data_IF_714642434706
#
_entry.id   IF_714642434706
#
_cell.length_a   1.000
_cell.length_b   1.000
_cell.length_c   1.000
_cell.angle_alpha   90.00
_cell.angle_beta   90.00
_cell.angle_gamma   90.00
#
_symmetry.space_group_name_H-M   'P 1'
#
loop_
_entity.id
_entity.type
_entity.pdbx_description
1 polymer ?
#
# COMPACT_ATOMS: atom_id res chain seq x y z
N UNK A 1 -21.15 -9.54 29.81
CA UNK A 1 -20.70 -7.71 29.67
C UNK A 1 -20.59 -8.35 27.95
N UNK A 2 -21.13 -7.75 27.04
CA UNK A 2 -20.87 -7.30 25.78
C UNK A 2 -19.90 -6.04 25.86
N UNK A 3 -18.87 -6.54 24.80
CA UNK A 3 -17.70 -5.10 24.84
C UNK A 3 -18.36 -4.64 23.31
N UNK A 4 -18.25 -3.40 24.04
CA UNK A 4 -18.73 -2.08 22.88
C UNK A 4 -17.69 -2.29 21.73
N UNK A 5 -18.77 -2.78 20.14
CA UNK A 5 -18.20 -2.72 19.59
C UNK A 5 -17.58 -1.17 19.02
N UNK A 6 -16.13 -1.03 18.32
CA UNK A 6 -15.90 0.53 18.27
C UNK A 6 -16.72 1.75 17.64
N UNK A 7 -17.59 2.41 17.92
CA UNK A 7 -18.02 2.94 16.60
C UNK A 7 -17.13 3.36 15.27
N UNK A 8 -17.54 2.81 14.34
CA UNK A 8 -16.77 2.68 12.66
C UNK A 8 -16.69 4.30 12.97
N UNK A 9 -15.72 5.25 12.81
CA UNK A 9 -15.73 6.52 12.52
C UNK A 9 -16.39 7.21 11.08
N UNK A 10 -17.51 7.78 11.13
CA UNK A 10 -18.02 8.74 9.98
C UNK A 10 -17.31 8.59 8.67
N UNK A 11 -18.07 7.92 8.18
CA UNK A 11 -17.16 7.35 6.45
C UNK A 11 -16.30 8.72 5.61
N UNK A 12 -16.24 10.09 5.77
CA UNK A 12 -15.44 10.63 5.76
C UNK A 12 -14.06 11.10 6.25
N UNK A 13 -14.54 10.74 7.10
CA UNK A 13 -13.38 10.27 8.74
C UNK A 13 -12.44 9.17 8.08
N UNK A 14 -13.24 7.87 7.91
CA UNK A 14 -12.59 6.56 7.05
C UNK A 14 -11.71 7.15 5.90
N UNK A 15 -12.16 7.64 5.30
CA UNK A 15 -11.48 7.94 3.97
C UNK A 15 -10.42 8.71 4.05
N UNK A 16 -10.57 9.68 5.15
CA UNK A 16 -9.17 10.42 5.16
C UNK A 16 -8.33 9.35 5.95
N UNK A 17 -8.33 8.78 6.56
CA UNK A 17 -7.47 8.15 7.17
C UNK A 17 -6.58 6.78 6.95
N UNK A 18 -7.35 6.44 5.42
CA UNK A 18 -6.91 5.28 4.50
C UNK A 18 -6.13 6.28 3.92
N UNK A 19 -6.77 7.30 2.94
CA UNK A 19 -5.34 7.94 1.86
C UNK A 19 -4.67 8.64 3.14
N UNK A 20 -5.13 9.15 4.98
CA UNK A 20 -3.15 9.10 5.07
C UNK A 20 -2.46 8.37 5.26
N UNK A 21 -2.91 6.63 5.51
CA UNK A 21 -1.85 5.98 5.73
C UNK A 21 -1.72 5.39 4.53
N UNK A 22 -2.10 5.40 3.47
CA UNK A 22 -1.51 5.31 1.90
C UNK A 22 -0.41 6.34 1.85
N UNK A 23 -0.92 7.34 1.57
CA UNK A 23 0.44 8.47 1.64
C UNK A 23 1.28 8.26 2.35
N UNK A 24 1.06 7.54 3.46
CA UNK A 24 2.53 7.59 4.26
C UNK A 24 3.10 6.60 3.71
N UNK A 25 2.78 5.01 3.50
CA UNK A 25 3.29 4.18 3.28
C UNK A 25 4.22 4.38 2.10
N UNK A 26 3.52 5.19 1.04
CA UNK A 26 4.09 5.58 -0.38
C UNK A 26 5.23 6.48 -0.34
N UNK A 27 5.33 7.73 1.03
CA UNK A 27 6.16 8.61 1.28
C UNK A 27 7.45 7.96 2.08
N UNK A 28 7.42 6.90 2.49
CA UNK A 28 8.32 6.26 3.18
C UNK A 28 8.79 4.79 2.52
N UNK A 29 8.40 5.00 1.63
CA UNK A 29 8.77 3.50 0.43
C UNK A 29 9.63 4.45 -0.26
N UNK A 30 9.65 6.03 -0.27
CA UNK A 30 10.43 6.82 -1.23
C UNK A 30 9.65 6.90 -2.65
N UNK A 31 8.59 6.77 -2.50
CA UNK A 31 7.80 6.73 -3.82
C UNK A 31 7.71 7.81 -4.54
N UNK A 32 7.69 8.18 -6.05
CA UNK A 32 7.65 9.52 -6.59
C UNK A 32 5.94 9.14 -6.58
N UNK A 33 5.63 10.76 -6.53
CA UNK A 33 4.06 11.16 -6.90
C UNK A 33 3.55 10.51 -8.41
N UNK A 34 4.06 10.23 -9.20
CA UNK A 34 3.60 9.21 -10.24
C UNK A 34 4.03 7.97 -10.00
N UNK A 35 4.68 7.54 -9.13
CA UNK A 35 4.51 5.84 -9.29
C UNK A 35 3.83 5.50 -7.91
N UNK A 36 3.53 6.67 -7.39
CA UNK A 36 2.36 7.15 -6.29
C UNK A 36 0.93 6.51 -6.59
N UNK A 37 0.78 7.70 -7.35
CA UNK A 37 -0.73 7.41 -8.18
C UNK A 37 -1.18 6.18 -9.10
N UNK A 38 0.12 6.05 -9.95
CA UNK A 38 -0.56 4.62 -10.22
C UNK A 38 -0.31 2.95 -9.99
N UNK A 39 0.73 3.20 -8.61
CA UNK A 39 0.05 2.15 -7.38
C UNK A 39 -1.35 2.40 -7.06
N UNK A 40 -1.60 3.28 -7.14
CA UNK A 40 -2.79 3.74 -6.38
C UNK A 40 -4.34 3.46 -7.11
N UNK A 41 -3.87 4.27 -8.72
CA UNK A 41 -4.60 3.91 -9.70
C UNK A 41 -5.48 5.04 -9.60
N UNK A 42 -4.92 6.46 -9.44
CA UNK A 42 -5.35 7.53 -9.50
C UNK A 42 -5.05 8.51 -10.55
N UNK A 43 -5.53 9.87 -11.01
CA UNK A 43 -4.66 10.70 -11.69
C UNK A 43 -4.31 11.49 -10.91
N UNK A 44 -3.16 11.75 -11.15
CA UNK A 44 -1.61 12.26 -10.48
C UNK A 44 -2.18 13.69 -9.58
N UNK A 45 -3.51 14.32 -10.10
CA UNK A 45 -3.91 15.63 -9.87
C UNK A 45 -4.73 15.43 -8.19
N UNK A 46 -5.67 13.95 -8.47
CA UNK A 46 -6.04 13.51 -7.50
C UNK A 46 -4.97 13.24 -6.07
N UNK A 47 -3.88 12.76 -6.69
CA UNK A 47 -3.11 12.01 -5.68
C UNK A 47 -2.38 13.52 -5.26
N UNK A 48 -1.98 14.28 -5.83
CA UNK A 48 -1.17 15.43 -4.86
C UNK A 48 -2.11 16.17 -4.28
N UNK A 49 -3.81 16.07 -4.57
CA UNK A 49 -4.72 16.33 -3.04
C UNK A 49 -4.78 15.44 -2.49
N UNK A 50 -4.57 14.10 -2.60
CA UNK A 50 -4.94 12.95 -1.47
C UNK A 50 -3.45 13.84 -0.57
N UNK A 51 -2.55 13.80 -0.96
CA UNK A 51 -1.19 14.20 -0.62
C UNK A 51 -0.96 15.51 0.43
N UNK A 52 -1.75 16.32 -0.03
CA UNK A 52 -1.98 17.45 0.49
C UNK A 52 -3.15 17.33 1.64
N UNK A 53 -3.81 16.41 1.95
CA UNK A 53 -4.93 16.46 2.74
C UNK A 53 -6.14 16.89 2.25
N UNK A 54 -6.33 17.52 1.00
CA UNK A 54 -7.59 18.04 0.46
C UNK A 54 -8.19 17.43 -0.01
N UNK A 55 -8.07 15.69 -0.29
CA UNK A 55 -9.17 15.28 -0.94
C UNK A 55 -10.39 14.99 -0.08
N UNK A 56 -11.70 15.33 -1.18
CA UNK A 56 -12.60 15.63 -0.33
C UNK A 56 -14.11 14.10 -1.00
N UNK A 57 -13.17 13.06 -1.81
CA UNK A 57 -13.79 12.10 -3.06
C UNK A 57 -14.57 10.99 -1.77
N UNK A 58 -14.53 10.01 -2.40
CA UNK A 58 -15.29 8.34 -1.78
C UNK A 58 -14.30 7.44 -2.58
N UNK A 59 -13.55 6.68 -1.73
CA UNK A 59 -12.73 5.20 -2.07
C UNK A 59 -13.89 4.46 -2.78
N UNK A 60 -13.74 4.11 -4.24
CA UNK A 60 -14.75 2.94 -4.54
C UNK A 60 -13.68 1.57 -3.60
N UNK A 61 -14.69 0.39 -4.34
CA UNK A 61 -14.29 -0.47 -3.82
C UNK A 61 -12.13 -1.53 -4.20
N UNK A 62 -12.10 -0.75 -5.65
CA UNK A 62 -10.72 -1.19 -6.18
C UNK A 62 -9.52 -0.25 -5.52
N UNK A 63 -10.45 0.99 -4.98
CA UNK A 63 -9.08 1.93 -4.17
C UNK A 63 -8.80 1.05 -2.66
N UNK A 64 -10.29 1.07 -2.22
CA UNK A 64 -9.96 0.08 -0.75
C UNK A 64 -9.35 -1.02 -0.72
N UNK A 65 -9.42 -2.26 -1.67
CA UNK A 65 -8.28 -3.00 -2.12
C UNK A 65 -7.17 -2.89 -2.11
N UNK A 66 -6.10 -1.47 -2.93
CA UNK A 66 -5.41 -1.22 -3.04
C UNK A 66 -4.78 -0.95 -1.92
N UNK A 67 -5.73 0.24 -1.08
CA UNK A 67 -5.58 0.59 0.22
C UNK A 67 -4.83 -0.12 1.26
N UNK A 68 -5.65 -1.55 1.54
CA UNK A 68 -5.39 -3.03 2.00
C UNK A 68 -4.36 -3.58 1.72
N UNK A 69 -3.82 -3.76 0.66
CA UNK A 69 -2.44 -4.06 0.12
C UNK A 69 -0.86 -3.51 0.15
N UNK A 70 -1.21 -1.97 -0.11
CA UNK A 70 -0.34 -1.04 0.54
C UNK A 70 -0.13 -1.14 1.94
N UNK A 71 -0.88 -0.90 2.92
CA UNK A 71 -1.15 -0.59 4.21
C UNK A 71 -0.23 -2.33 4.52
N UNK A 72 -1.27 -3.42 4.13
CA UNK A 72 -0.77 -4.73 4.57
C UNK A 72 0.57 -5.38 4.40
N UNK A 73 1.23 -4.96 3.02
CA UNK A 73 2.49 -5.14 2.61
C UNK A 73 3.45 -4.32 3.50
N UNK A 74 3.23 -2.96 3.72
CA UNK A 74 3.77 -2.08 5.06
C UNK A 74 3.84 -2.73 6.03
N UNK A 75 3.18 -3.57 6.90
CA UNK A 75 2.95 -3.95 7.97
C UNK A 75 3.59 -4.88 7.88
N UNK A 76 3.81 -6.20 6.84
CA UNK A 76 4.48 -7.39 6.58
C UNK A 76 6.33 -6.92 6.49
N UNK A 77 6.24 -6.10 5.93
CA UNK A 77 8.18 -5.68 5.76
C UNK A 77 8.47 -4.94 7.08
N UNK A 78 7.58 -4.50 8.09
CA UNK A 78 7.95 -4.27 9.41
C UNK A 78 8.40 -5.44 10.55
N UNK A 79 7.55 -6.43 9.96
CA UNK A 79 7.67 -7.41 10.69
C UNK A 79 8.62 -8.56 9.98
N UNK A 80 8.84 -8.16 9.30
CA UNK A 80 10.09 -9.22 8.56
C UNK A 80 11.59 -8.64 8.75
N UNK A 81 11.88 -7.29 8.65
CA UNK A 81 12.85 -6.65 8.52
C UNK A 81 12.93 -5.83 9.70
N UNK A 82 14.28 -5.44 9.74
CA UNK A 82 14.74 -4.68 11.36
C UNK A 82 15.47 -3.34 11.38
N UNK A 83 15.21 -3.35 9.50
CA UNK A 83 16.60 -2.35 9.18
C UNK A 83 16.07 -1.44 8.10
N UNK A 84 16.87 -1.12 6.90
CA UNK A 84 16.87 0.25 5.60
C UNK A 84 15.60 -0.60 4.94
N UNK A 85 15.95 -1.73 4.69
CA UNK A 85 14.65 -2.74 3.88
C UNK A 85 13.50 -2.73 4.43
N UNK A 86 13.35 -2.20 5.73
CA UNK A 86 11.93 -2.49 6.10
C UNK A 86 11.60 -1.02 5.00
N UNK A 87 11.73 0.11 4.71
CA UNK A 87 11.20 0.58 3.48
C UNK A 87 11.94 0.91 2.07
N UNK A 88 12.87 0.53 1.79
CA UNK A 88 13.65 0.44 1.21
C UNK A 88 13.27 -0.51 -0.46
N UNK A 89 12.80 -2.09 0.49
CA UNK A 89 12.67 -3.31 -0.55
C UNK A 89 11.42 -3.09 -1.46
N UNK A 90 10.69 -2.23 -1.30
CA UNK A 90 9.83 -2.10 -2.41
C UNK A 90 10.31 -1.30 -3.53
N UNK A 91 11.38 -0.83 -3.09
CA UNK A 91 12.43 -0.24 -4.58
C UNK A 91 13.43 -1.11 -4.93
N UNK A 92 13.64 -2.03 -3.96
CA UNK A 92 14.98 -2.78 -3.92
C UNK A 92 14.97 -3.55 -5.79
N UNK A 93 15.67 -3.61 -6.61
CA UNK A 93 16.25 -5.15 -7.26
C UNK A 93 15.90 -6.27 -6.51
N UNK A 94 14.79 -6.84 -7.05
CA UNK A 94 14.54 -8.59 -6.43
C UNK A 94 14.35 -9.69 -7.16
N UNK A 95 15.65 -10.41 -6.59
CA UNK A 95 15.78 -11.64 -7.59
C UNK A 95 15.09 -12.69 -7.06
N UNK A 96 13.95 -12.76 -5.63
CA UNK A 96 12.37 -14.03 -6.12
C UNK A 96 12.37 -13.90 -7.14
N UNK A 97 12.14 -15.32 -7.18
CA UNK A 97 10.92 -16.07 -8.09
C UNK A 97 9.78 -15.61 -8.75
N UNK A 98 9.64 -14.55 -7.74
CA UNK A 98 8.06 -13.78 -8.47
C UNK A 98 8.55 -12.33 -9.42
N UNK A 99 9.87 -12.04 -9.07
CA UNK A 99 10.22 -10.57 -9.53
C UNK A 99 11.09 -10.35 -10.80
N UNK A 100 11.53 -11.40 -11.13
CA UNK A 100 12.39 -11.31 -12.14
C UNK A 100 13.37 -10.67 -12.43
N UNK A 101 14.01 -10.19 -11.55
CA UNK A 101 15.49 -9.01 -11.32
C UNK A 101 14.38 -7.74 -11.48
N UNK A 102 13.11 -7.53 -11.08
CA UNK A 102 12.20 -5.96 -11.00
C UNK A 102 12.22 -5.85 -9.51
N UNK A 103 11.88 -4.55 -9.23
CA UNK A 103 11.13 -3.99 -8.34
C UNK A 103 10.05 -4.70 -7.75
N UNK A 104 9.81 -4.73 -6.71
CA UNK A 104 8.02 -4.96 -6.52
C UNK A 104 7.17 -4.13 -6.71
N UNK A 105 7.50 -2.74 -6.48
CA UNK A 105 6.66 -1.19 -6.93
C UNK A 105 6.13 -1.61 -8.52
N UNK A 106 7.38 -1.63 -8.88
CA UNK A 106 7.37 -1.42 -10.48
C UNK A 106 5.95 -2.84 -10.87
N UNK A 107 6.69 -4.27 -10.67
CA UNK A 107 5.34 -5.51 -11.08
C UNK A 107 4.00 -4.96 -10.34
N UNK A 108 3.95 -4.35 -9.16
CA UNK A 108 2.51 -3.83 -8.92
C UNK A 108 2.31 -2.74 -9.22
N UNK A 109 2.58 -2.04 -9.77
CA UNK A 109 2.34 -0.65 -10.72
C UNK A 109 1.68 -1.36 -12.46
N UNK A 110 2.54 -1.99 -12.59
CA UNK A 110 2.35 -2.76 -14.23
C UNK A 110 0.87 -3.76 -13.83
N UNK A 111 0.83 -4.83 -12.88
CA UNK A 111 0.36 -5.70 -12.67
C UNK A 111 -1.16 -5.40 -12.15
N UNK A 112 -1.18 -4.73 -11.54
CA UNK A 112 -2.42 -3.88 -10.35
C UNK A 112 -2.62 -4.48 -9.66
N UNK A 113 -3.82 -4.64 -9.11
CA UNK A 113 -4.37 -5.35 -7.85
C UNK A 113 -3.96 -7.15 -7.97
N UNK A 114 -3.71 -7.92 -8.54
CA UNK A 114 -3.76 -9.47 -8.98
C UNK A 114 -2.19 -9.55 -8.67
N UNK A 115 -1.49 -8.78 -9.38
CA UNK A 115 0.15 -8.68 -8.55
C UNK A 115 0.30 -8.36 -7.40
N UNK A 116 -0.46 -7.18 -6.91
CA UNK A 116 -0.21 -6.59 -5.39
C UNK A 116 -0.80 -8.02 -4.30
N UNK A 117 -1.65 -8.75 -4.94
CA UNK A 117 -1.58 -9.96 -3.98
C UNK A 117 -0.85 -10.64 -4.00
N UNK A 118 -0.05 -11.25 -5.27
CA UNK A 118 1.39 -12.17 -5.31
C UNK A 118 2.20 -11.70 -4.66
N UNK A 119 2.35 -10.32 -4.68
CA UNK A 119 3.53 -9.77 -3.65
C UNK A 119 3.20 -9.77 -1.79
N UNK A 120 1.62 -9.50 -2.00
CA UNK A 120 1.52 -9.87 -0.36
C UNK A 120 1.55 -11.24 -0.05
N UNK A 121 1.17 -11.91 -0.70
CA UNK A 121 1.25 -13.39 -0.48
C UNK A 121 2.78 -13.81 0.14
N UNK A 122 3.77 -13.41 -1.33
CA UNK A 122 5.06 -13.59 -0.80
C UNK A 122 5.67 -13.41 0.12
N UNK A 123 5.65 -11.95 0.98
CA UNK A 123 5.93 -11.29 2.01
C UNK A 123 4.89 -12.49 3.48
N UNK A 124 3.82 -12.69 3.08
CA UNK A 124 3.27 -13.89 4.16
C UNK A 124 4.03 -15.46 4.25
N UNK A 125 4.65 -15.90 3.13
CA UNK A 125 5.19 -16.65 2.96
C UNK A 125 6.37 -16.75 3.64
N UNK A 126 7.23 -15.49 3.24
CA UNK A 126 8.35 -15.64 4.17
C UNK A 126 8.36 -15.46 5.75
N UNK A 127 6.94 -14.86 6.22
CA UNK A 127 7.25 -15.26 8.00
C UNK A 127 6.48 -16.65 8.33
N UNK A 128 6.92 -17.55 7.29
CA UNK A 128 6.08 -18.99 7.48
C UNK A 128 4.44 -19.04 7.27
N UNK A 129 3.70 -18.05 6.74
CA UNK A 129 2.42 -18.27 6.62
C UNK A 129 2.22 -18.32 5.31
N UNK A 130 1.63 -19.63 4.78
CA UNK A 130 1.05 -20.16 3.52
C UNK A 130 0.14 -19.20 2.68
#
# INVERSE_FOLDING_TARGET
>A
MALAQPAFAPARQEEAVIVKAVVKACDLWNLTNREAAQLFDVPIATWNRMKAGDFKGRLDQDKRMRASLIVGIFKGLRLFFNGPLTYQWPKAVNTGPLFSGRSPVDLMIEGGIPVMMKVRRYLDGLRGGL
#
